data_IF_868915765938
#
_entry.id   IF_868915765938
#
_cell.length_a   1.000
_cell.length_b   1.000
_cell.length_c   1.000
_cell.angle_alpha   90.00
_cell.angle_beta   90.00
_cell.angle_gamma   90.00
#
_symmetry.space_group_name_H-M   'P 1'
#
loop_
_entity.id
_entity.type
_entity.pdbx_description
1 polymer ?
#
# COMPACT_ATOMS: atom_id res chain seq x y z
N UNK A 1 20.62 12.48 -16.59
CA UNK A 1 19.24 11.99 -16.50
C UNK A 1 18.84 13.76 -16.34
N UNK A 2 17.74 13.49 -17.32
CA UNK A 2 16.96 14.90 -17.32
C UNK A 2 16.16 15.85 -16.23
N UNK A 3 16.58 16.93 -16.01
CA UNK A 3 15.96 17.80 -14.71
C UNK A 3 14.95 17.57 -14.64
N UNK A 4 13.93 17.17 -15.29
CA UNK A 4 12.18 17.13 -15.58
C UNK A 4 11.61 16.33 -14.36
N UNK A 5 12.54 15.22 -13.89
CA UNK A 5 11.86 13.87 -13.33
C UNK A 5 12.11 14.42 -11.34
N UNK A 6 12.42 15.62 -10.96
CA UNK A 6 12.15 16.10 -9.52
C UNK A 6 10.65 15.84 -9.22
N UNK A 7 9.63 15.22 -8.59
CA UNK A 7 8.68 15.15 -8.30
C UNK A 7 8.46 16.65 -7.04
N UNK A 8 7.22 17.50 -7.33
CA UNK A 8 7.00 18.66 -7.10
C UNK A 8 6.47 18.61 -5.86
N UNK A 9 6.21 17.48 -4.88
CA UNK A 9 5.25 17.37 -3.65
C UNK A 9 6.88 16.83 -2.85
N UNK A 10 6.25 17.59 -1.53
CA UNK A 10 7.05 17.25 -0.30
C UNK A 10 7.45 15.35 -0.03
N UNK A 11 8.34 14.94 -0.14
CA UNK A 11 8.57 13.69 0.34
C UNK A 11 7.68 13.15 1.65
N UNK A 12 7.40 13.99 2.75
CA UNK A 12 6.54 13.71 3.36
C UNK A 12 5.28 13.72 3.88
N UNK A 13 5.03 14.35 2.66
CA UNK A 13 3.36 14.65 2.03
C UNK A 13 3.15 13.04 1.57
N UNK A 14 3.95 12.71 0.38
CA UNK A 14 3.78 11.59 -0.05
C UNK A 14 3.90 9.99 1.09
N UNK A 15 4.89 10.00 1.66
CA UNK A 15 5.27 8.99 2.76
C UNK A 15 4.18 8.82 3.61
N UNK A 16 3.91 9.99 4.42
CA UNK A 16 2.77 9.74 5.61
C UNK A 16 1.11 9.94 5.30
N UNK A 17 1.00 10.70 4.56
CA UNK A 17 -0.38 10.60 4.26
C UNK A 17 -1.05 9.45 3.28
N UNK A 18 0.16 9.42 2.17
CA UNK A 18 -0.38 8.48 0.90
C UNK A 18 0.11 7.23 1.30
N UNK A 19 1.25 6.81 1.84
CA UNK A 19 2.30 5.65 1.60
C UNK A 19 1.75 4.77 3.52
N UNK A 20 1.47 5.75 4.13
CA UNK A 20 1.26 5.61 5.59
C UNK A 20 -0.38 5.29 5.94
N UNK A 21 -1.01 6.46 5.99
CA UNK A 21 -2.40 6.64 6.66
C UNK A 21 -3.40 6.34 5.90
N UNK A 22 -3.07 6.58 4.40
CA UNK A 22 -4.28 5.78 3.40
C UNK A 22 -4.10 4.56 3.02
N UNK A 23 -2.87 4.11 2.67
CA UNK A 23 -2.60 2.58 2.72
C UNK A 23 -2.90 1.73 4.26
N UNK A 24 -3.11 2.16 5.31
CA UNK A 24 -3.90 1.56 6.57
C UNK A 24 -5.30 1.43 6.44
N UNK A 25 -5.68 3.18 6.18
CA UNK A 25 -7.33 3.06 6.15
C UNK A 25 -7.96 2.01 5.04
N UNK A 26 -6.87 1.70 3.68
CA UNK A 26 -7.63 0.80 2.94
C UNK A 26 -7.77 -0.84 3.45
N UNK A 27 -6.70 -0.22 3.85
CA UNK A 27 -5.62 -1.99 4.63
C UNK A 27 -7.07 -2.78 5.48
N UNK A 28 -7.25 -1.61 6.73
CA UNK A 28 -8.66 -2.23 7.55
C UNK A 28 -10.07 -2.31 6.76
N UNK A 29 -10.39 -1.33 6.05
CA UNK A 29 -11.49 -1.68 4.73
C UNK A 29 -11.57 -3.03 3.99
N UNK A 30 -10.63 -3.48 3.93
CA UNK A 30 -10.26 -4.70 3.38
C UNK A 30 -10.41 -5.73 4.06
N UNK A 31 -9.91 -5.48 5.45
CA UNK A 31 -10.43 -6.77 6.44
C UNK A 31 -11.94 -6.58 6.90
N UNK A 32 -12.50 -5.21 7.15
CA UNK A 32 -13.64 -4.96 7.28
C UNK A 32 -14.95 -5.85 6.19
N UNK A 33 -14.41 -5.89 5.22
CA UNK A 33 -15.02 -6.03 3.96
C UNK A 33 -15.05 -7.97 3.79
N UNK A 34 -14.21 -8.49 4.51
CA UNK A 34 -13.83 -9.54 3.97
C UNK A 34 -14.88 -10.74 4.19
N UNK A 35 -15.81 -10.51 4.86
CA UNK A 35 -17.05 -11.38 5.99
C UNK A 35 -18.28 -10.80 4.84
N UNK A 36 -17.60 -9.56 3.99
CA UNK A 36 -19.24 -8.98 4.22
C UNK A 36 -19.63 -8.44 2.16
N UNK A 37 -18.32 -9.15 1.29
CA UNK A 37 -19.06 -9.36 0.12
C UNK A 37 -18.41 -10.64 -0.67
N UNK A 38 -18.74 -10.93 -2.01
CA UNK A 38 -18.33 -11.69 -2.67
C UNK A 38 -16.68 -12.10 -3.31
N UNK A 39 -16.26 -12.68 -3.06
CA UNK A 39 -15.21 -13.20 -3.90
C UNK A 39 -14.61 -12.53 -5.15
N UNK A 40 -15.49 -12.36 -6.02
CA UNK A 40 -15.00 -11.51 -7.02
C UNK A 40 -14.51 -10.20 -7.07
N UNK A 41 -16.27 -9.46 -5.93
CA UNK A 41 -15.52 -7.61 -5.75
C UNK A 41 -14.14 -7.94 -5.06
N UNK A 42 -14.30 -9.11 -3.89
CA UNK A 42 -13.07 -9.20 -2.48
C UNK A 42 -12.07 -8.95 -3.59
N UNK A 43 -11.56 -9.90 -4.88
CA UNK A 43 -10.51 -9.75 -5.49
C UNK A 43 -10.30 -8.62 -6.11
N UNK A 44 -11.23 -8.20 -6.77
CA UNK A 44 -11.37 -6.51 -6.99
C UNK A 44 -10.70 -5.65 -6.35
N UNK A 45 -10.79 -5.13 -5.16
CA UNK A 45 -10.83 -4.45 -4.45
C UNK A 45 -8.98 -4.59 -3.97
N UNK A 46 -8.89 -6.01 -3.65
CA UNK A 46 -7.32 -6.50 -3.75
C UNK A 46 -6.28 -5.75 -4.46
N UNK A 47 -6.53 -6.44 -5.75
CA UNK A 47 -6.05 -5.98 -7.19
C UNK A 47 -5.76 -4.16 -7.12
N UNK A 48 -6.83 -3.89 -6.76
CA UNK A 48 -6.85 -1.70 -6.04
C UNK A 48 -5.55 -1.95 -5.17
N UNK A 49 -6.07 -2.21 -4.07
CA UNK A 49 -4.62 -1.88 -2.99
C UNK A 49 -3.45 -2.48 -3.51
N UNK A 50 -3.29 -3.30 -4.36
CA UNK A 50 -1.68 -3.64 -4.52
C UNK A 50 -1.32 -2.75 -5.90
N UNK A 51 -2.77 -2.10 -6.79
CA UNK A 51 -1.91 -0.86 -7.70
C UNK A 51 -1.90 0.27 -6.97
N UNK A 52 -2.79 0.28 -6.51
CA UNK A 52 -2.51 1.82 -4.89
C UNK A 52 -1.28 1.80 -4.50
N UNK A 53 -0.88 0.51 -3.94
CA UNK A 53 0.50 0.18 -3.23
C UNK A 53 1.58 0.46 -4.07
N UNK A 54 1.52 0.39 -5.45
CA UNK A 54 2.89 0.42 -6.13
C UNK A 54 3.05 1.32 -6.37
N UNK A 55 1.92 1.87 -7.27
CA UNK A 55 1.63 3.75 -7.87
C UNK A 55 2.50 4.54 -6.59
N UNK A 56 2.03 4.33 -4.79
CA UNK A 56 2.86 4.65 -3.83
C UNK A 56 4.59 4.45 -3.69
N UNK A 57 4.59 3.78 -4.32
CA UNK A 57 6.14 2.89 -3.62
C UNK A 57 7.05 3.84 -5.05
N UNK A 58 6.12 3.86 -6.53
CA UNK A 58 6.92 5.38 -7.34
C UNK A 58 7.10 6.36 -7.21
N UNK A 59 5.87 6.92 -6.40
CA UNK A 59 5.72 8.43 -6.03
C UNK A 59 6.77 8.20 -4.81
N UNK A 60 7.20 7.42 -3.70
CA UNK A 60 7.88 7.81 -3.19
C UNK A 60 9.35 7.70 -3.89
N UNK A 61 9.72 7.00 -5.06
CA UNK A 61 11.03 6.66 -5.25
C UNK A 61 11.43 7.81 -5.93
N UNK A 62 10.43 8.15 -6.89
CA UNK A 62 10.29 10.03 -7.62
C UNK A 62 10.84 11.10 -6.85
N UNK A 63 10.19 11.28 -5.44
CA UNK A 63 10.15 12.27 -4.70
C UNK A 63 11.46 11.86 -3.67
N UNK A 64 12.31 11.06 -3.21
CA UNK A 64 13.03 10.82 -2.59
C UNK A 64 13.82 11.52 -2.95
N UNK A 65 14.48 12.62 -3.45
CA UNK A 65 15.37 13.25 -3.53
C UNK A 65 15.06 14.65 -3.25
N UNK A 66 13.44 14.90 -2.96
CA UNK A 66 13.08 16.31 -2.76
C UNK A 66 13.05 16.27 -1.40
N UNK A 67 13.95 15.90 -0.46
CA UNK A 67 14.67 16.19 1.18
C UNK A 67 15.49 17.28 1.47
N UNK A 68 15.45 17.68 2.50
CA UNK A 68 16.45 18.52 3.15
C UNK A 68 17.51 17.39 3.64
N UNK A 69 17.13 16.18 3.78
CA UNK A 69 18.55 15.00 4.61
C UNK A 69 18.03 13.70 3.32
N UNK A 70 18.82 13.90 3.04
CA UNK A 70 19.08 12.30 1.70
C UNK A 70 19.09 11.31 2.40
N UNK A 71 19.60 10.92 3.51
CA UNK A 71 18.76 9.41 4.61
C UNK A 71 17.76 9.37 4.95
N UNK A 72 16.91 10.46 5.18
CA UNK A 72 15.44 10.10 5.31
C UNK A 72 15.20 10.06 3.54
N UNK A 73 15.20 10.26 2.67
CA UNK A 73 14.97 9.70 1.16
C UNK A 73 15.20 8.26 1.67
N UNK A 74 16.49 7.75 1.49
CA UNK A 74 16.85 6.38 1.41
C UNK A 74 15.95 5.52 1.87
N UNK A 75 15.65 6.24 3.34
CA UNK A 75 14.82 5.07 4.27
C UNK A 75 13.90 5.05 4.00
N UNK A 76 12.50 6.31 3.47
CA UNK A 76 11.53 6.18 3.06
C UNK A 76 11.41 5.52 1.69
N UNK A 77 12.16 5.32 0.60
CA UNK A 77 12.55 4.40 -0.43
C UNK A 77 12.48 2.70 0.01
N UNK A 78 13.28 2.44 1.30
CA UNK A 78 13.27 0.94 1.58
C UNK A 78 12.03 0.91 2.47
N UNK A 79 11.51 1.44 3.21
CA UNK A 79 10.17 1.43 3.77
C UNK A 79 9.50 1.45 2.93
N UNK A 80 9.31 1.91 2.12
CA UNK A 80 8.10 2.00 1.40
C UNK A 80 7.80 0.70 -0.16
N UNK A 81 8.84 0.60 -0.24
CA UNK A 81 9.41 -1.13 -0.98
C UNK A 81 8.88 -2.20 -0.32
N UNK A 82 9.38 -2.39 1.04
CA UNK A 82 9.09 -3.60 1.97
C UNK A 82 7.39 -3.43 2.08
N UNK A 83 6.91 -1.96 2.55
CA UNK A 83 5.46 -2.01 2.60
C UNK A 83 4.46 -2.75 1.30
N UNK A 84 4.99 -2.16 0.22
CA UNK A 84 4.56 -2.69 -0.85
C UNK A 84 4.65 -4.40 -1.67
N UNK A 85 5.75 -4.87 -0.98
CA UNK A 85 5.95 -6.31 -0.74
C UNK A 85 4.88 -6.88 0.21
N UNK A 86 5.38 -6.52 1.12
CA UNK A 86 3.73 -6.83 2.51
C UNK A 86 2.67 -6.73 1.81
N UNK A 87 2.39 -5.52 1.27
CA UNK A 87 0.74 -5.70 0.57
C UNK A 87 0.31 -6.42 -0.49
N UNK A 88 1.20 -7.10 -1.30
CA UNK A 88 0.86 -7.99 -2.24
C UNK A 88 1.18 -9.31 -1.46
N UNK A 89 1.72 -9.66 -0.66
CA UNK A 89 1.82 -10.80 0.16
C UNK A 89 0.85 -11.10 0.82
N UNK A 90 0.36 -10.21 1.51
CA UNK A 90 -1.26 -10.41 2.56
C UNK A 90 -2.39 -9.93 2.06
N UNK A 91 -2.51 -9.63 0.36
CA UNK A 91 -3.65 -9.59 -0.42
C UNK A 91 -3.63 -10.55 -1.25
N UNK A 92 -2.33 -11.55 -1.49
CA UNK A 92 -2.76 -13.04 -2.23
C UNK A 92 -3.41 -13.88 -0.21
N UNK A 93 -2.72 -13.36 0.52
CA UNK A 93 -3.04 -14.61 1.30
C UNK A 93 -4.89 -14.16 1.86
N UNK A 94 -4.56 -12.83 1.54
CA UNK A 94 -6.37 -12.94 1.84
C UNK A 94 -7.55 -13.24 0.68
N UNK A 95 -7.17 -12.97 -0.28
CA UNK A 95 -7.36 -13.88 -1.42
C UNK A 95 -7.74 -15.62 -1.53
N UNK A 96 -6.41 -16.29 -1.16
CA UNK A 96 -6.70 -17.38 -0.60
C UNK A 96 -7.89 -17.79 0.64
N UNK A 97 -7.67 -17.22 1.92
CA UNK A 97 -8.77 -17.56 2.66
C UNK A 97 -9.96 -17.35 2.26
N UNK A 98 -10.30 -15.94 1.50
CA UNK A 98 -11.68 -15.71 1.18
C UNK A 98 -12.11 -16.49 -0.04
N UNK A 99 -11.83 -17.16 -0.78
CA UNK A 99 -11.54 -18.31 -1.54
C UNK A 99 -12.56 -19.48 -0.71
N UNK A 100 -11.31 -19.93 -0.14
CA UNK A 100 -11.33 -21.26 0.91
C UNK A 100 -12.39 -21.02 2.00
N UNK A 101 -13.06 -19.93 1.59
CA UNK A 101 -14.08 -20.14 2.58
C UNK A 101 -13.63 -19.86 4.22
N UNK A 102 -12.51 -19.89 4.79
CA UNK A 102 -12.15 -19.64 6.07
C UNK A 102 -11.94 -17.95 6.32
N UNK A 103 -13.27 -18.17 7.35
CA UNK A 103 -13.72 -17.16 8.16
C UNK A 103 -12.17 -16.26 8.68
N UNK A 104 -12.22 -14.78 8.89
CA UNK A 104 -11.22 -14.62 9.74
C UNK A 104 -11.27 -14.25 10.34
N UNK A 105 -10.91 -14.79 11.98
CA UNK A 105 -10.91 -15.27 12.95
C UNK A 105 -10.53 -14.13 13.92
N UNK A 106 -10.61 -12.85 13.97
CA UNK A 106 -10.00 -11.69 14.39
C UNK A 106 -11.34 -10.73 14.00
N UNK A 107 -12.18 -10.94 13.70
CA UNK A 107 -13.09 -10.24 13.76
C UNK A 107 -14.57 -11.07 14.34
N UNK A 108 -14.68 -11.66 14.83
CA UNK A 108 -15.76 -12.64 15.67
C UNK A 108 -15.99 -11.79 17.09
N UNK A 109 -16.39 -10.67 17.20
CA UNK A 109 -16.69 -9.94 18.55
C UNK A 109 -18.15 -9.37 18.49
#
# INVERSE_FOLDING_TARGET
MSPETRGSQPLRRVFWIYGVACSQALFFSLLWLFNRVDSPLYALLLVGFVGYSLLITRLVWTNADNVRDERLGVIARFLTVAWGLNAILVSGFLLLSHLGGHALPLLDS
#
